data_IF_470854899074
#
_entry.id   IF_470854899074
#
_cell.length_a   1.000
_cell.length_b   1.000
_cell.length_c   1.000
_cell.angle_alpha   90.00
_cell.angle_beta   90.00
_cell.angle_gamma   90.00
#
_symmetry.space_group_name_H-M   'P 1'
#
loop_
_entity.id
_entity.type
_entity.pdbx_description
1 polymer ?
#
# COMPACT_ATOMS: atom_id res chain seq x y z
N UNK A 1 11.87 -5.45 -7.98
CA UNK A 1 11.88 -5.71 -9.77
C UNK A 1 11.64 -4.22 -10.64
N UNK A 2 10.27 -3.34 -10.32
CA UNK A 2 10.61 -2.30 -10.96
C UNK A 2 11.60 -1.22 -10.61
N UNK A 3 12.42 -1.15 -9.59
CA UNK A 3 13.41 0.10 -8.93
C UNK A 3 14.57 -0.61 -9.80
N UNK A 4 14.59 -2.34 -9.57
CA UNK A 4 15.69 -2.98 -10.75
C UNK A 4 15.59 -2.19 -11.82
N UNK A 5 14.48 -2.14 -12.41
CA UNK A 5 14.95 -1.40 -13.58
C UNK A 5 14.88 0.18 -14.16
N UNK A 6 15.38 0.67 -12.76
CA UNK A 6 15.75 2.26 -12.93
C UNK A 6 14.31 3.12 -12.81
N UNK A 7 12.97 2.28 -11.74
CA UNK A 7 11.54 2.84 -12.00
C UNK A 7 12.02 4.14 -10.55
N UNK A 8 11.72 4.82 -10.42
CA UNK A 8 11.53 6.12 -9.23
C UNK A 8 10.21 5.27 -8.57
N UNK A 9 10.66 4.98 -7.45
CA UNK A 9 9.04 4.25 -6.50
C UNK A 9 9.14 5.62 -4.87
N UNK A 10 7.75 5.73 -5.18
CA UNK A 10 7.09 6.38 -4.42
C UNK A 10 5.72 5.36 -3.19
N UNK A 11 6.24 4.75 -2.12
CA UNK A 11 6.62 3.77 -1.53
C UNK A 11 5.02 4.18 -0.32
N UNK A 12 3.39 4.53 -0.28
CA UNK A 12 3.03 5.22 0.20
C UNK A 12 2.85 4.44 1.72
N UNK A 13 3.68 2.85 1.86
CA UNK A 13 3.44 2.40 3.18
C UNK A 13 4.96 3.19 4.08
N UNK A 14 5.60 2.80 3.48
CA UNK A 14 7.15 3.65 3.67
C UNK A 14 6.69 5.08 4.37
N UNK A 15 6.06 5.83 3.56
CA UNK A 15 5.39 7.16 4.00
C UNK A 15 5.00 7.23 5.60
N UNK A 16 3.60 6.42 5.42
CA UNK A 16 2.69 5.72 6.28
C UNK A 16 3.24 5.60 7.66
N UNK A 17 4.14 4.47 7.59
CA UNK A 17 5.44 4.19 8.61
C UNK A 17 6.33 5.65 9.19
N UNK A 18 6.78 6.21 8.27
CA UNK A 18 7.56 7.53 8.91
C UNK A 18 7.31 8.65 9.45
N UNK A 19 5.89 9.15 9.05
CA UNK A 19 4.60 10.01 9.53
C UNK A 19 4.21 9.60 10.94
N UNK A 20 4.31 8.15 11.21
CA UNK A 20 3.39 7.28 12.71
C UNK A 20 4.88 7.98 13.33
N UNK A 21 6.27 7.90 13.02
CA UNK A 21 6.92 8.02 14.11
C UNK A 21 6.78 9.17 15.15
N UNK A 22 7.37 8.68 16.27
CA UNK A 22 7.10 10.04 17.45
C UNK A 22 7.24 11.69 16.69
N UNK A 23 6.13 12.22 17.26
CA UNK A 23 6.06 13.53 16.96
C UNK A 23 5.78 13.79 15.27
N UNK A 24 5.57 13.38 14.91
CA UNK A 24 5.21 12.90 13.08
C UNK A 24 3.60 13.53 13.21
N UNK A 25 2.99 13.96 11.81
CA UNK A 25 1.79 14.15 12.14
C UNK A 25 1.01 13.12 12.02
N UNK A 26 0.95 11.86 11.39
CA UNK A 26 -0.03 10.25 11.79
C UNK A 26 0.22 10.12 13.20
N UNK A 27 1.32 10.16 13.84
CA UNK A 27 1.51 10.03 15.51
C UNK A 27 0.25 11.02 16.16
N UNK A 28 0.32 12.26 15.82
CA UNK A 28 -0.89 13.40 16.63
C UNK A 28 -2.33 12.78 16.09
N UNK A 29 -1.95 12.65 15.03
CA UNK A 29 -3.59 12.25 14.44
C UNK A 29 -4.30 10.87 15.09
N UNK A 30 -3.31 9.82 15.22
CA UNK A 30 -3.60 8.40 15.76
C UNK A 30 -4.02 9.09 17.67
N UNK A 31 -3.11 10.07 18.22
CA UNK A 31 -3.11 10.18 19.79
C UNK A 31 -4.66 10.96 19.80
N UNK A 32 -4.60 11.85 19.24
CA UNK A 32 -6.18 12.38 19.00
C UNK A 32 -7.14 11.27 18.69
N UNK A 33 -7.57 10.63 18.40
CA UNK A 33 -8.19 9.59 17.51
C UNK A 33 -8.68 8.59 18.46
N UNK A 34 -7.66 8.11 19.30
CA UNK A 34 -7.41 6.92 20.17
C UNK A 34 -7.09 7.00 21.56
N UNK A 35 -6.48 8.57 21.86
CA UNK A 35 -6.23 8.81 23.45
C UNK A 35 -4.83 8.74 24.01
N UNK A 36 -4.03 8.97 24.74
CA UNK A 36 -3.09 8.86 24.95
C UNK A 36 -2.23 7.11 25.54
N UNK A 37 -3.75 6.68 25.55
CA UNK A 37 -3.01 5.15 26.17
C UNK A 37 -2.62 4.65 24.71
N UNK A 38 -2.30 4.65 23.61
CA UNK A 38 -1.95 3.78 22.70
C UNK A 38 -0.34 4.11 22.64
N UNK A 39 0.36 5.00 23.33
CA UNK A 39 1.55 5.40 23.14
C UNK A 39 2.26 3.98 24.09
N UNK A 40 3.28 3.77 23.89
CA UNK A 40 4.07 2.56 24.49
C UNK A 40 4.99 4.07 26.09
N UNK A 41 5.73 3.06 26.89
CA UNK A 41 6.55 3.83 27.76
C UNK A 41 7.57 4.32 27.02
N UNK A 42 8.23 3.75 25.84
CA UNK A 42 9.23 4.06 25.02
C UNK A 42 8.56 5.46 24.01
N UNK A 43 7.63 5.94 23.84
CA UNK A 43 7.43 6.92 23.39
C UNK A 43 6.42 6.34 21.80
N UNK A 44 6.71 5.31 21.28
CA UNK A 44 6.18 4.87 20.25
C UNK A 44 4.63 4.46 20.02
N UNK A 45 3.90 4.51 18.80
CA UNK A 45 2.48 3.94 19.09
C UNK A 45 2.45 2.73 19.13
N UNK A 46 1.46 2.03 19.86
CA UNK A 46 1.09 0.62 20.59
C UNK A 46 0.24 -0.11 18.88
N UNK A 47 0.93 -0.20 17.79
CA UNK A 47 0.22 -0.80 16.65
C UNK A 47 -0.71 -2.08 17.01
N UNK A 48 -0.15 -2.81 17.76
CA UNK A 48 -1.40 -4.20 18.03
C UNK A 48 -2.80 -3.17 18.68
N UNK A 49 -2.77 -2.26 19.47
CA UNK A 49 -3.77 -2.04 20.08
C UNK A 49 -4.49 -0.97 19.32
N UNK A 50 -3.76 -0.04 18.22
CA UNK A 50 -4.85 0.47 17.21
C UNK A 50 -5.20 -0.50 16.24
N UNK A 51 -4.13 -1.73 15.68
CA UNK A 51 -5.23 -2.60 15.02
C UNK A 51 -6.73 -3.44 15.70
N UNK A 52 -6.62 -3.56 16.99
CA UNK A 52 -7.25 -4.27 17.77
C UNK A 52 -8.45 -3.60 17.72
N UNK A 53 -8.40 -2.40 17.77
CA UNK A 53 -9.69 -1.33 18.06
C UNK A 53 -10.47 -1.16 16.40
N UNK A 54 -9.60 -0.82 15.80
CA UNK A 54 -10.00 -0.37 14.36
C UNK A 54 -10.28 -1.91 13.25
N UNK A 55 -10.07 -3.26 14.19
CA UNK A 55 -10.28 -4.24 13.41
C UNK A 55 -12.16 -4.77 14.30
N UNK A 56 -12.12 -3.99 15.42
CA UNK A 56 -13.37 -4.61 15.90
C UNK A 56 -14.84 -3.41 15.71
N UNK A 57 -14.10 -2.08 15.12
CA UNK A 57 -14.93 -1.49 15.09
C UNK A 57 -14.71 -0.29 13.60
N UNK A 58 -15.78 -0.75 12.68
CA UNK A 58 -15.60 -0.24 11.22
C UNK A 58 -15.99 1.39 11.05
N UNK A 59 -16.41 1.79 11.95
CA UNK A 59 -16.58 3.32 12.11
C UNK A 59 -15.77 4.42 12.69
N UNK A 60 -14.86 3.58 13.69
CA UNK A 60 -13.32 3.92 14.25
C UNK A 60 -12.62 4.19 13.34
N UNK A 61 -12.31 2.66 12.22
CA UNK A 61 -11.05 2.19 11.22
C UNK A 61 -11.29 3.66 10.14
N UNK A 62 -12.99 3.79 9.99
CA UNK A 62 -13.18 5.15 8.38
C UNK A 62 -12.60 6.59 9.12
N UNK A 63 -13.10 6.60 10.44
CA UNK A 63 -12.33 8.43 10.91
C UNK A 63 -11.32 8.14 11.02
N UNK A 64 -10.44 6.77 11.50
CA UNK A 64 -8.92 6.79 11.53
C UNK A 64 -8.42 7.44 10.01
N UNK A 65 -9.20 6.29 8.91
CA UNK A 65 -8.50 6.72 7.57
C UNK A 65 -8.70 7.73 6.57
N UNK A 66 -10.19 8.86 7.11
CA UNK A 66 -10.26 9.91 7.25
C UNK A 66 -9.15 11.17 7.69
N UNK A 67 -8.76 10.67 8.53
CA UNK A 67 -8.01 11.62 9.19
C UNK A 67 -6.60 11.67 8.57
N UNK A 68 -6.24 10.57 7.99
CA UNK A 68 -4.45 9.65 7.66
C UNK A 68 -4.40 9.95 6.21
N UNK A 69 -5.06 9.19 5.38
CA UNK A 69 -5.15 9.58 4.11
C UNK A 69 -5.11 10.75 3.50
N UNK A 70 -5.50 11.47 4.01
CA UNK A 70 -5.07 12.94 3.69
C UNK A 70 -3.67 13.49 3.72
N UNK A 71 -3.27 13.25 5.31
CA UNK A 71 -1.71 13.71 5.31
C UNK A 71 -0.86 13.04 4.41
N UNK A 72 -0.93 11.43 4.10
CA UNK A 72 0.07 10.17 3.25
C UNK A 72 0.18 10.86 2.13
N UNK A 73 -1.31 11.25 1.22
CA UNK A 73 -1.57 11.74 0.02
C UNK A 73 -0.99 12.74 -0.01
N UNK A 74 -0.54 14.19 0.65
CA UNK A 74 -0.10 14.72 0.72
C UNK A 74 1.29 14.98 0.06
N UNK A 75 2.03 14.00 1.29
CA UNK A 75 3.41 13.88 0.77
C UNK A 75 3.26 13.03 -0.48
N UNK A 76 2.34 12.26 -0.61
CA UNK A 76 2.94 11.14 -1.95
C UNK A 76 2.89 12.32 -3.22
N UNK A 77 1.64 13.55 -3.26
CA UNK A 77 1.76 14.69 -4.15
C UNK A 77 3.06 15.10 -4.47
N UNK A 78 3.63 15.71 -2.89
CA UNK A 78 4.98 16.13 -3.28
C UNK A 78 6.06 16.00 -3.87
N UNK A 79 5.88 13.97 -3.48
CA UNK A 79 6.79 13.22 -4.37
C UNK A 79 6.69 13.26 -5.78
N UNK A 80 5.27 13.07 -5.87
CA UNK A 80 5.28 13.30 -7.42
C UNK A 80 5.53 14.08 -8.18
N UNK A 81 5.26 15.73 -7.66
CA UNK A 81 5.49 16.93 -8.17
C UNK A 81 7.62 17.21 -7.90
N UNK A 82 7.88 16.69 -7.33
CA UNK A 82 9.55 16.89 -6.99
C UNK A 82 10.15 15.59 -7.94
N UNK A 83 9.39 14.79 -8.50
CA UNK A 83 10.05 13.54 -9.23
C UNK A 83 9.89 14.76 -10.71
N UNK A 84 8.47 15.28 -11.01
CA UNK A 84 8.22 15.83 -12.13
C UNK A 84 8.72 17.22 -12.52
N UNK A 85 9.39 17.78 -11.68
CA UNK A 85 10.32 19.04 -11.48
C UNK A 85 11.37 18.18 -11.95
N UNK A 86 12.31 17.45 -11.13
CA UNK A 86 13.57 16.43 -11.49
C UNK A 86 13.77 16.08 -13.19
N UNK A 87 12.60 16.09 -13.83
CA UNK A 87 12.68 15.22 -15.48
C UNK A 87 12.60 13.73 -15.50
N UNK A 88 11.75 13.22 -14.13
CA UNK A 88 12.23 12.08 -13.78
C UNK A 88 11.09 11.02 -15.01
N UNK A 89 11.53 10.51 -15.54
CA UNK A 89 10.07 10.05 -16.61
C UNK A 89 8.89 8.71 -16.32
N UNK A 90 9.17 8.21 -15.23
CA UNK A 90 7.98 7.55 -15.00
C UNK A 90 7.87 7.47 -13.33
N UNK A 91 7.13 7.29 -12.73
CA UNK A 91 7.66 7.09 -11.22
C UNK A 91 6.33 6.05 -10.80
N UNK A 92 6.85 5.25 -9.81
CA UNK A 92 5.64 4.20 -9.39
C UNK A 92 5.48 4.02 -7.98
N UNK A 93 4.08 4.97 -7.99
CA UNK A 93 3.10 4.79 -6.84
C UNK A 93 2.48 3.09 -6.51
N UNK A 94 3.42 2.98 -5.18
CA UNK A 94 3.43 1.41 -4.99
C UNK A 94 2.42 1.44 -3.15
N UNK A 95 0.98 1.37 -3.92
CA UNK A 95 -0.21 1.52 -2.71
C UNK A 95 -0.91 0.41 -2.45
N UNK A 96 -1.23 -0.34 -1.77
CA UNK A 96 -2.11 -1.99 -2.01
C UNK A 96 -3.34 -1.96 -1.82
N UNK A 97 -4.04 -0.50 -1.30
CA UNK A 97 -4.74 0.12 -1.35
C UNK A 97 -5.76 1.39 -2.40
N UNK A 98 -4.74 1.10 -3.39
CA UNK A 98 -5.26 2.53 -4.58
C UNK A 98 -6.25 2.64 -5.00
N UNK A 99 -7.14 1.72 -5.58
CA UNK A 99 -8.78 1.89 -5.77
C UNK A 99 -9.64 1.95 -4.55
N UNK A 100 -9.43 1.43 -3.41
CA UNK A 100 -10.09 1.74 -1.99
C UNK A 100 -10.00 3.42 -1.59
N UNK A 101 -8.75 3.90 -2.01
CA UNK A 101 -8.72 4.94 -1.69
C UNK A 101 -8.90 6.06 -2.59
N UNK A 102 -9.35 5.42 -3.89
CA UNK A 102 -8.98 6.88 -5.06
C UNK A 102 -8.18 7.50 -5.48
N UNK A 103 -7.03 6.83 -5.14
CA UNK A 103 -5.78 7.22 -5.68
C UNK A 103 -5.49 6.67 -6.80
N UNK A 104 -6.06 5.60 -8.01
CA UNK A 104 -6.12 5.63 -8.50
C UNK A 104 -5.88 6.84 -10.03
N UNK A 105 -6.71 7.90 -9.38
CA UNK A 105 -6.56 9.68 -10.25
C UNK A 105 -5.33 10.06 -10.41
N UNK A 106 -4.24 9.74 -9.66
CA UNK A 106 -3.22 9.88 -9.60
C UNK A 106 -2.39 9.27 -10.24
N UNK A 107 -2.69 8.37 -10.92
CA UNK A 107 -1.59 7.59 -11.87
C UNK A 107 -1.99 7.61 -13.37
N UNK A 108 -1.57 7.49 -14.23
CA UNK A 108 -2.02 7.48 -15.78
C UNK A 108 -1.98 5.73 -16.31
N UNK A 109 -1.37 4.71 -15.90
CA UNK A 109 -1.65 3.76 -15.65
C UNK A 109 -1.88 2.93 -14.12
N UNK A 110 -2.61 1.70 -14.61
CA UNK A 110 -2.38 0.56 -13.28
C UNK A 110 -2.12 -0.09 -13.46
N UNK A 111 -1.30 -1.10 -12.60
CA UNK A 111 -0.85 -2.46 -12.91
C UNK A 111 -1.01 -3.29 -11.54
N UNK A 112 -1.74 -4.20 -11.61
CA UNK A 112 -2.33 -5.07 -10.40
C UNK A 112 -1.31 -6.24 -10.39
N UNK A 113 -0.82 -6.68 -9.59
CA UNK A 113 -0.26 -8.05 -9.42
C UNK A 113 -1.11 -8.73 -8.96
N UNK A 114 -1.41 -9.69 -9.78
CA UNK A 114 -2.85 -10.89 -9.82
C UNK A 114 -1.67 -12.39 -8.89
N UNK A 115 -2.66 -13.36 -8.51
CA UNK A 115 -2.57 -14.15 -7.46
C UNK A 115 -3.92 -15.38 -7.78
N UNK A 116 -3.67 -16.58 -7.78
CA UNK A 116 -4.97 -17.37 -7.44
C UNK A 116 -5.32 -17.17 -5.98
N UNK A 117 -6.23 -16.70 -5.91
CA UNK A 117 -6.99 -16.65 -4.15
C UNK A 117 -6.18 -17.70 -3.06
N UNK A 118 -6.07 -19.15 -3.67
CA UNK A 118 -5.64 -20.32 -2.84
C UNK A 118 -3.99 -19.50 -2.61
N UNK A 119 -3.27 -19.35 -3.46
CA UNK A 119 -2.05 -18.69 -3.39
C UNK A 119 -1.57 -17.24 -2.72
N UNK A 120 -3.06 -16.20 -2.57
CA UNK A 120 -2.65 -15.26 -2.06
C UNK A 120 -2.51 -16.04 -0.13
N UNK A 121 -3.52 -16.26 0.12
CA UNK A 121 -4.17 -17.26 1.27
C UNK A 121 -2.50 -17.56 1.77
N UNK A 122 -1.92 -18.82 1.19
CA UNK A 122 -0.57 -19.63 1.36
C UNK A 122 0.74 -18.63 1.31
N UNK A 123 1.06 -17.42 0.63
CA UNK A 123 1.84 -17.11 0.64
C UNK A 123 1.68 -15.69 1.68
N UNK A 124 0.32 -15.09 2.36
CA UNK A 124 0.29 -14.27 3.53
C UNK A 124 0.74 -15.35 4.59
N UNK A 125 -0.09 -16.18 4.82
CA UNK A 125 0.82 -17.41 5.73
C UNK A 125 2.01 -17.42 6.06
N UNK A 126 2.95 -17.75 4.41
CA UNK A 126 4.38 -18.11 4.74
C UNK A 126 5.02 -17.04 4.99
N UNK A 127 4.27 -15.40 5.02
CA UNK A 127 5.48 -14.22 5.04
C UNK A 127 5.24 -13.95 6.67
N UNK A 128 3.81 -14.02 7.20
CA UNK A 128 4.03 -13.89 8.68
C UNK A 128 3.04 -15.00 9.63
N UNK A 129 4.15 -15.14 10.16
CA UNK A 129 3.85 -16.70 11.03
C UNK A 129 3.36 -16.56 12.37
N UNK A 130 2.97 -15.18 12.43
CA UNK A 130 2.02 -15.03 13.95
C UNK A 130 0.83 -14.68 13.43
N UNK A 131 0.52 -14.56 12.35
CA UNK A 131 -1.21 -14.06 11.62
C UNK A 131 -2.51 -16.09 11.67
N UNK A 132 -3.03 -16.38 11.97
CA UNK A 132 -3.63 -17.28 11.95
C UNK A 132 -4.33 -17.68 10.47
N UNK A 133 -5.06 -18.62 9.92
CA UNK A 133 -5.83 -18.65 8.82
C UNK A 133 -7.33 -17.27 8.79
N UNK A 134 -7.66 -17.37 10.24
CA UNK A 134 -8.89 -16.75 9.94
C UNK A 134 -8.85 -15.13 9.84
N UNK A 135 -7.65 -14.56 10.41
CA UNK A 135 -7.18 -13.77 10.45
C UNK A 135 -6.21 -12.79 8.78
N UNK A 136 -5.52 -14.30 8.62
CA UNK A 136 -4.93 -13.73 7.36
C UNK A 136 -6.54 -13.48 6.07
N UNK A 137 -7.74 -14.66 6.10
CA UNK A 137 -8.32 -14.08 5.44
C UNK A 137 -9.42 -12.85 5.55
N UNK A 138 -9.55 -12.64 7.03
CA UNK A 138 -10.09 -11.09 7.02
C UNK A 138 -9.21 -9.91 6.56
N UNK A 139 -7.56 -10.45 6.27
CA UNK A 139 -7.55 -9.31 5.92
C UNK A 139 -7.32 -8.66 4.33
N UNK A 140 -7.53 -10.28 3.48
CA UNK A 140 -8.05 -10.41 2.13
C UNK A 140 -8.89 -9.62 2.13
N UNK A 141 -10.36 -9.95 2.93
CA UNK A 141 -11.77 -10.01 2.50
C UNK A 141 -11.57 -8.49 2.80
N UNK A 142 -11.01 -7.86 3.31
CA UNK A 142 -11.47 -6.43 4.12
C UNK A 142 -11.04 -5.57 2.90
N UNK A 143 -10.01 -5.90 1.66
CA UNK A 143 -9.75 -5.52 0.61
C UNK A 143 -10.88 -5.15 -0.40
N UNK A 144 -10.51 -4.86 -1.52
CA UNK A 144 -11.37 -4.96 -3.02
C UNK A 144 -11.10 -6.24 -3.63
N UNK A 145 -12.10 -7.09 -3.71
CA UNK A 145 -11.91 -8.03 -4.74
C UNK A 145 -10.46 -8.20 -5.94
N UNK A 146 -9.66 -9.08 -5.86
CA UNK A 146 -8.84 -9.14 -6.59
C UNK A 146 -9.05 -8.79 -7.99
N UNK A 147 -10.06 -9.90 -8.31
CA UNK A 147 -10.74 -9.81 -9.52
C UNK A 147 -11.49 -8.38 -10.04
N UNK A 148 -12.10 -7.75 -9.33
CA UNK A 148 -12.49 -5.99 -9.02
C UNK A 148 -11.30 -5.09 -9.55
N UNK A 149 -10.02 -5.37 -8.65
CA UNK A 149 -9.28 -4.59 -9.15
C UNK A 149 -8.64 -5.18 -10.29
N UNK A 150 -8.35 -6.44 -10.99
CA UNK A 150 -7.78 -7.14 -12.27
C UNK A 150 -9.09 -6.29 -13.64
N UNK A 151 -10.26 -5.79 -13.11
CA UNK A 151 -11.23 -5.42 -14.31
C UNK A 151 -10.69 -4.14 -14.41
N UNK A 152 -9.89 -3.45 -13.30
CA UNK A 152 -10.15 -1.65 -13.29
C UNK A 152 -8.18 -1.49 -13.62
N UNK A 153 -7.66 -2.62 -14.22
CA UNK A 153 -5.96 -2.01 -14.19
C UNK A 153 -5.93 -2.32 -15.87
N UNK A 154 -5.37 -1.15 -15.91
CA UNK A 154 -4.80 -1.15 -17.49
C UNK A 154 -3.65 -2.43 -17.74
N UNK A 155 -2.79 -3.08 -16.75
CA UNK A 155 -2.03 -3.62 -17.11
C UNK A 155 -2.34 -4.63 -15.87
N UNK A 156 -2.35 -6.33 -15.93
CA UNK A 156 -2.43 -7.23 -14.88
C UNK A 156 -1.01 -7.92 -14.99
N UNK A 157 -0.39 -8.04 -14.23
CA UNK A 157 0.86 -8.95 -13.96
C UNK A 157 0.52 -10.46 -13.20
N UNK A 158 0.64 -10.92 -13.90
CA UNK A 158 0.59 -12.55 -13.19
C UNK A 158 1.49 -12.93 -12.23
N UNK A 159 1.41 -13.37 -11.47
CA UNK A 159 2.47 -13.61 -9.90
C UNK A 159 2.46 -14.97 -9.41
N UNK A 160 2.03 -16.08 -10.33
CA UNK A 160 1.78 -17.64 -10.00
C UNK A 160 3.23 -17.95 -10.48
N UNK A 161 3.25 -17.76 -11.06
CA UNK A 161 4.55 -18.46 -11.83
C UNK A 161 5.62 -18.13 -10.67
N UNK A 162 6.87 -18.76 -11.39
CA UNK A 162 8.34 -18.25 -10.39
C UNK A 162 8.80 -16.86 -10.55
N UNK A 163 9.59 -16.43 -9.60
CA UNK A 163 10.10 -15.08 -9.19
C UNK A 163 10.93 -14.82 -10.44
N UNK A 164 11.58 -15.68 -11.46
CA UNK A 164 12.01 -14.96 -12.79
C UNK A 164 10.78 -14.55 -14.00
N UNK A 165 9.97 -15.72 -14.03
CA UNK A 165 8.88 -15.40 -14.97
C UNK A 165 8.40 -14.26 -14.29
N UNK A 166 7.94 -13.61 -13.07
CA UNK A 166 7.15 -12.70 -12.75
C UNK A 166 8.29 -11.42 -13.13
N UNK A 167 9.58 -11.54 -12.80
CA UNK A 167 10.44 -10.67 -13.61
C UNK A 167 10.77 -10.26 -15.21
N UNK A 168 10.55 -11.45 -15.58
CA UNK A 168 10.75 -11.15 -16.93
C UNK A 168 9.70 -10.51 -17.44
N UNK A 169 8.32 -10.72 -17.06
CA UNK A 169 7.28 -10.07 -17.24
C UNK A 169 7.03 -8.45 -17.06
N UNK A 170 8.00 -8.14 -15.76
CA UNK A 170 7.74 -6.75 -15.01
C UNK A 170 8.99 -6.12 -15.93
N UNK A 171 10.19 -7.33 -16.34
CA UNK A 171 10.90 -5.60 -16.97
C UNK A 171 10.72 -5.60 -18.34
N UNK A 172 10.13 -6.77 -19.45
CA UNK A 172 9.17 -6.17 -20.63
C UNK A 172 8.34 -5.63 -20.67
N UNK A 173 7.20 -5.21 -19.62
CA UNK A 173 6.38 -4.27 -19.09
C UNK A 173 6.73 -2.86 -19.47
N UNK A 174 7.39 -2.97 -18.26
CA UNK A 174 8.53 -1.36 -17.82
C UNK A 174 9.33 -0.86 -19.23
N UNK A 175 9.67 -1.86 -20.10
CA UNK A 175 10.69 -1.27 -20.96
C UNK A 175 9.04 -0.54 -22.37
N UNK A 176 8.32 -0.95 -22.11
CA UNK A 176 7.20 -0.75 -22.97
C UNK A 176 6.82 0.41 -22.50
N UNK A 177 6.18 0.81 -21.64
CA UNK A 177 5.60 1.60 -20.99
C UNK A 177 6.90 3.22 -20.63
N UNK A 178 8.06 2.41 -20.74
CA UNK A 178 8.78 3.87 -20.52
C UNK A 178 9.38 4.36 -22.42
N UNK A 179 9.01 3.35 -23.08
CA UNK A 179 9.48 4.17 -24.55
C UNK A 179 8.21 4.80 -25.25
N UNK A 180 6.73 4.40 -24.45
CA UNK A 180 5.68 5.62 -25.08
C UNK A 180 5.47 6.53 -24.26
N UNK A 181 6.47 6.82 -23.06
CA UNK A 181 6.51 8.27 -22.41
C UNK A 181 7.59 9.27 -22.95
#
# INVERSE_FOLDING_TARGET
MLKDCGACIVDADAIAHELSQPNQPIFHAYVELFGPEIVTPEGTLDRAEIARRVFSDTALRDKMNARVHPIIRAVVEDCLDAAHMAGIPAVVLDVPLLFEAGWDALTTDTWVVSLPPSEQLARLLARDHTMDEAEARARIDAQMPLAEKCMRADVVIDNSGTRDETKKCVEKLWKTCIAHT
#
